data_IF_905321716552
#
_entry.id   IF_905321716552
#
_cell.length_a   1.000
_cell.length_b   1.000
_cell.length_c   1.000
_cell.angle_alpha   90.00
_cell.angle_beta   90.00
_cell.angle_gamma   90.00
#
_symmetry.space_group_name_H-M   'P 1'
#
loop_
_entity.id
_entity.type
_entity.pdbx_description
1 polymer ?
#
# COMPACT_ATOMS: atom_id res chain seq x y z
N UNK A 1 1.26 -103.03 10.90
CA UNK A 1 -0.16 -102.72 11.09
C UNK A 1 1.07 -101.22 12.36
N UNK A 2 0.97 -100.26 11.41
CA UNK A 2 0.92 -98.41 11.78
C UNK A 2 1.04 -97.39 11.33
N UNK A 3 0.46 -97.40 12.22
CA UNK A 3 -0.16 -95.90 11.34
C UNK A 3 0.36 -94.71 11.40
N UNK A 4 0.92 -93.82 10.23
CA UNK A 4 1.45 -92.91 10.25
C UNK A 4 0.51 -91.90 10.18
N UNK A 5 0.26 -91.01 11.39
CA UNK A 5 -0.07 -89.89 11.96
C UNK A 5 0.36 -88.40 11.10
N UNK A 6 0.10 -87.61 9.59
CA UNK A 6 0.96 -86.94 9.31
C UNK A 6 0.41 -85.29 10.17
N UNK A 7 1.24 -84.89 10.90
CA UNK A 7 1.43 -83.46 11.35
C UNK A 7 1.22 -82.58 10.23
N UNK A 8 0.13 -81.86 10.25
CA UNK A 8 -0.12 -80.71 9.07
C UNK A 8 0.79 -79.71 10.13
N UNK A 9 1.81 -79.12 9.58
CA UNK A 9 2.17 -77.96 10.31
C UNK A 9 1.48 -76.76 9.29
N UNK A 10 0.52 -75.96 9.74
CA UNK A 10 0.49 -74.47 9.07
C UNK A 10 0.96 -73.50 9.44
N UNK A 11 1.96 -73.31 8.48
CA UNK A 11 2.64 -72.09 9.22
C UNK A 11 1.59 -70.54 8.75
N UNK A 12 1.79 -70.02 9.75
CA UNK A 12 0.86 -68.73 9.78
C UNK A 12 2.30 -67.84 9.07
N UNK A 13 2.39 -67.13 7.85
CA UNK A 13 2.90 -65.90 7.06
C UNK A 13 2.15 -64.88 7.54
N UNK A 14 2.54 -64.40 8.77
CA UNK A 14 1.89 -62.89 8.86
C UNK A 14 2.71 -62.15 8.28
N UNK A 15 2.12 -61.57 7.22
CA UNK A 15 2.77 -60.39 6.50
C UNK A 15 2.48 -59.43 7.00
N UNK A 16 3.66 -58.79 7.58
CA UNK A 16 3.76 -57.31 8.16
C UNK A 16 3.79 -56.67 7.16
N UNK A 17 2.99 -56.02 6.54
CA UNK A 17 3.30 -54.99 5.50
C UNK A 17 3.66 -53.66 6.07
N UNK A 18 4.62 -52.94 6.02
CA UNK A 18 4.70 -51.85 6.82
C UNK A 18 4.01 -50.38 6.04
N UNK A 19 3.13 -50.28 6.78
CA UNK A 19 2.29 -49.02 6.91
C UNK A 19 3.60 -47.93 6.52
N UNK A 20 3.68 -47.53 4.75
CA UNK A 20 4.35 -46.81 4.44
C UNK A 20 3.07 -45.69 4.79
N UNK A 21 3.53 -45.17 5.92
CA UNK A 21 3.04 -43.59 6.07
C UNK A 21 3.94 -42.16 5.32
N UNK A 22 2.77 -42.51 4.20
CA UNK A 22 3.16 -41.09 2.92
C UNK A 22 3.13 -39.67 4.09
N UNK A 23 4.08 -39.64 4.29
CA UNK A 23 4.13 -37.99 5.69
C UNK A 23 4.14 -37.09 4.11
N UNK A 24 2.75 -37.17 3.58
CA UNK A 24 2.19 -35.84 2.76
C UNK A 24 2.78 -34.76 3.06
N UNK A 25 4.06 -34.42 3.10
CA UNK A 25 4.70 -32.92 3.39
C UNK A 25 4.67 -32.24 1.59
N UNK A 26 3.21 -32.34 2.21
CA UNK A 26 2.71 -30.75 1.36
C UNK A 26 3.53 -29.53 1.89
N UNK A 27 4.93 -29.46 1.41
CA UNK A 27 4.91 -27.97 1.54
C UNK A 27 4.10 -26.96 1.68
N UNK A 28 4.00 -26.53 2.72
CA UNK A 28 2.83 -25.40 2.79
C UNK A 28 2.99 -24.63 1.91
N UNK A 29 2.24 -24.24 1.16
CA UNK A 29 2.34 -23.54 -0.13
C UNK A 29 2.19 -21.84 0.57
N UNK A 30 3.53 -21.38 0.60
CA UNK A 30 3.30 -19.76 0.72
C UNK A 30 1.96 -18.68 0.43
N UNK A 31 1.77 -18.08 1.45
CA UNK A 31 0.74 -17.49 1.47
C UNK A 31 0.85 -16.48 -0.40
N UNK A 32 0.00 -16.83 -1.39
CA UNK A 32 0.26 -15.85 -2.14
C UNK A 32 -0.91 -14.49 -2.62
N UNK A 33 -0.06 -13.54 -2.83
CA UNK A 33 -0.67 -12.29 -3.42
C UNK A 33 -0.77 -11.66 -4.76
N UNK A 34 -2.16 -11.55 -5.27
CA UNK A 34 -1.98 -10.45 -6.48
C UNK A 34 -2.42 -9.14 -6.13
N UNK A 35 -0.81 -8.15 -6.10
CA UNK A 35 -1.53 -6.69 -6.39
C UNK A 35 -1.64 -6.89 -7.64
N UNK A 36 -2.87 -5.29 -7.43
CA UNK A 36 -3.84 -4.75 -8.20
C UNK A 36 -3.72 -3.32 -8.09
N UNK A 37 -3.07 -2.89 -8.69
CA UNK A 37 -2.66 -1.06 -9.41
C UNK A 37 -2.42 -0.53 -10.04
N UNK A 38 -2.25 0.64 -10.50
CA UNK A 38 -2.27 1.37 -11.44
C UNK A 38 -0.17 1.41 -11.85
N UNK A 39 -0.07 0.56 -12.65
CA UNK A 39 1.87 0.77 -12.96
C UNK A 39 2.55 1.54 -12.49
N UNK A 40 2.20 3.00 -12.40
CA UNK A 40 3.08 3.99 -11.65
C UNK A 40 2.47 4.07 -10.20
N UNK A 41 2.00 3.64 -9.87
CA UNK A 41 1.03 4.15 -8.60
C UNK A 41 1.50 3.03 -7.03
N UNK A 42 2.30 2.42 -7.49
CA UNK A 42 2.64 1.59 -6.26
C UNK A 42 4.31 0.90 -6.89
N UNK A 43 5.27 0.83 -5.31
CA UNK A 43 6.54 0.58 -5.47
C UNK A 43 6.45 -1.01 -5.86
N UNK A 44 6.02 -1.94 -6.50
CA UNK A 44 5.94 -3.53 -7.10
C UNK A 44 7.76 -4.39 -6.96
N UNK A 45 8.06 -3.41 -7.18
CA UNK A 45 9.96 -4.26 -7.13
C UNK A 45 10.26 -3.96 -5.74
N UNK A 46 10.05 -2.91 -5.26
CA UNK A 46 10.66 -2.42 -4.00
C UNK A 46 9.64 -3.56 -2.72
N UNK A 47 8.39 -3.71 -2.87
CA UNK A 47 7.25 -4.51 -2.22
C UNK A 47 7.63 -6.19 -2.53
N UNK A 48 8.32 -6.28 -3.76
CA UNK A 48 8.59 -7.62 -4.22
C UNK A 48 9.74 -8.57 -3.26
N UNK A 49 10.61 -7.50 -3.27
CA UNK A 49 11.96 -7.57 -2.55
C UNK A 49 12.01 -7.61 -1.23
N UNK A 50 11.10 -6.94 -0.46
CA UNK A 50 10.83 -6.82 0.90
C UNK A 50 9.83 -7.55 1.54
N UNK A 51 8.94 -8.22 0.93
CA UNK A 51 7.62 -9.39 1.40
C UNK A 51 8.37 -10.39 1.49
N UNK A 52 9.28 -10.98 2.10
CA UNK A 52 9.84 -12.34 1.75
C UNK A 52 9.18 -13.59 2.61
N UNK A 53 7.63 -13.39 3.24
CA UNK A 53 6.60 -14.07 4.04
C UNK A 53 5.56 -14.49 3.01
N UNK A 54 5.45 -14.15 1.96
CA UNK A 54 4.32 -14.18 0.95
C UNK A 54 5.06 -14.26 -0.63
N UNK A 55 4.20 -15.43 -1.79
CA UNK A 55 4.90 -15.25 -2.83
C UNK A 55 4.16 -14.11 -3.70
N UNK A 56 4.07 -13.18 -4.39
CA UNK A 56 3.66 -12.51 -5.34
C UNK A 56 3.23 -12.98 -6.44
N UNK A 57 1.98 -13.08 -7.14
CA UNK A 57 1.99 -13.70 -7.99
C UNK A 57 0.84 -12.80 -9.18
N UNK A 58 1.22 -13.26 -10.33
CA UNK A 58 0.45 -12.17 -11.18
C UNK A 58 -0.55 -12.39 -11.78
N UNK A 59 -1.24 -13.52 -11.88
CA UNK A 59 -2.50 -14.77 -12.03
C UNK A 59 -3.51 -14.02 -11.10
N UNK A 60 -4.69 -13.34 -10.98
CA UNK A 60 -5.34 -13.01 -9.92
C UNK A 60 -6.24 -14.71 -8.99
N UNK A 61 -6.32 -15.18 -10.18
CA UNK A 61 -7.05 -16.86 -10.30
C UNK A 61 -5.59 -17.66 -9.27
N UNK A 62 -4.76 -17.27 -9.25
CA UNK A 62 -3.34 -18.31 -8.52
C UNK A 62 -3.42 -17.42 -7.05
N UNK A 63 -3.91 -16.62 -6.56
CA UNK A 63 -4.12 -15.75 -5.41
C UNK A 63 -4.77 -16.18 -4.16
N UNK A 64 -4.15 -16.14 -3.03
CA UNK A 64 -5.22 -16.70 -2.01
C UNK A 64 -5.55 -15.12 -1.38
N UNK A 65 -4.88 -13.71 -1.65
CA UNK A 65 -5.67 -12.83 -1.46
C UNK A 65 -5.49 -11.79 -2.63
N UNK A 66 -6.21 -10.55 -2.93
CA UNK A 66 -6.19 -9.80 -4.18
C UNK A 66 -5.95 -8.36 -3.29
N UNK A 67 -4.69 -7.88 -3.30
CA UNK A 67 -4.22 -6.49 -2.57
C UNK A 67 -4.93 -5.36 -3.29
N UNK A 68 -5.84 -4.86 -3.42
CA UNK A 68 -6.23 -3.93 -3.98
C UNK A 68 -5.53 -2.18 -3.83
N UNK A 69 -4.61 -1.89 -4.31
CA UNK A 69 -4.09 -0.58 -4.34
C UNK A 69 -5.06 0.76 -4.46
N UNK A 70 -5.06 1.90 -4.27
CA UNK A 70 -5.91 3.22 -4.78
C UNK A 70 -5.64 4.08 -3.77
N UNK A 71 -4.95 4.99 -5.06
CA UNK A 71 -4.13 5.99 -5.17
C UNK A 71 -5.06 7.96 -5.48
N UNK A 72 -5.28 8.21 -4.38
CA UNK A 72 -6.37 9.15 -4.49
C UNK A 72 -5.29 10.68 -4.15
N UNK A 73 -5.18 11.96 -5.43
CA UNK A 73 -4.28 12.87 -5.06
C UNK A 73 -5.15 13.54 -4.86
N UNK A 74 -4.39 14.07 -3.34
CA UNK A 74 -5.53 15.58 -2.59
C UNK A 74 -4.86 16.52 -3.07
N UNK A 75 -4.72 17.99 -2.25
CA UNK A 75 -4.03 18.89 -2.19
C UNK A 75 -3.10 19.14 -1.31
N UNK A 76 -3.01 18.66 -0.49
CA UNK A 76 -1.36 18.72 0.36
C UNK A 76 -0.56 17.20 0.38
N UNK A 77 -0.83 16.22 -0.26
CA UNK A 77 -0.32 14.93 -0.62
C UNK A 77 -0.97 13.93 -1.39
N UNK A 78 -0.60 12.75 -1.13
CA UNK A 78 -1.66 11.52 -1.77
C UNK A 78 -2.09 10.16 -0.78
N UNK A 79 -2.94 10.21 -0.81
CA UNK A 79 -3.95 9.15 -0.12
C UNK A 79 -3.96 7.75 -0.37
N UNK A 80 -3.43 6.43 -0.18
CA UNK A 80 -3.40 5.38 -0.30
C UNK A 80 -4.20 4.73 0.57
N UNK A 81 -5.25 4.14 -0.32
CA UNK A 81 -6.12 3.07 0.51
C UNK A 81 -5.80 1.55 0.01
N UNK A 82 -5.14 0.57 0.67
CA UNK A 82 -4.85 -0.62 0.73
C UNK A 82 -6.04 -1.35 1.21
N UNK A 83 -6.32 -2.07 0.37
CA UNK A 83 -7.66 -3.20 0.06
C UNK A 83 -7.03 -4.72 0.18
N UNK A 84 -7.29 -5.61 1.53
CA UNK A 84 -7.20 -7.10 1.24
C UNK A 84 -8.27 -7.98 1.38
N UNK A 85 -8.81 -8.31 0.36
CA UNK A 85 -9.57 -9.40 -0.04
C UNK A 85 -8.97 -10.71 -0.22
N UNK A 86 -9.75 -11.51 0.61
CA UNK A 86 -9.18 -12.97 0.85
C UNK A 86 -9.98 -13.68 -0.72
N UNK A 87 -8.96 -14.68 -0.93
CA UNK A 87 -9.37 -15.35 -1.68
C UNK A 87 -9.68 -17.24 -1.83
N UNK A 88 -10.08 -18.14 -2.03
CA UNK A 88 -10.36 -19.41 -1.71
C UNK A 88 -10.83 -20.01 -0.38
N UNK A 89 -10.00 -20.09 0.55
CA UNK A 89 -9.80 -20.36 1.63
C UNK A 89 -10.22 -19.47 3.01
N UNK A 90 -9.85 -17.79 2.11
CA UNK A 90 -9.77 -16.62 2.91
C UNK A 90 -11.14 -16.19 2.48
N UNK A 91 -12.17 -16.43 1.25
CA UNK A 91 -13.25 -15.28 0.90
C UNK A 91 -13.85 -14.51 1.82
N UNK A 92 -14.10 -14.93 3.30
CA UNK A 92 -15.02 -14.44 4.28
C UNK A 92 -13.86 -13.36 5.01
N UNK A 93 -12.45 -13.63 4.85
CA UNK A 93 -11.90 -12.38 5.31
C UNK A 93 -11.32 -11.52 4.65
N UNK A 94 -11.47 -9.85 4.79
CA UNK A 94 -11.10 -8.78 4.36
C UNK A 94 -11.28 -7.60 5.59
N UNK A 95 -9.97 -7.07 5.22
CA UNK A 95 -9.16 -6.13 5.72
C UNK A 95 -8.87 -4.91 4.83
N UNK A 96 -8.69 -3.81 5.56
CA UNK A 96 -8.73 -2.21 4.93
C UNK A 96 -7.96 -1.47 5.46
N UNK A 97 -7.25 -0.80 5.33
CA UNK A 97 -6.42 0.15 6.24
C UNK A 97 -5.83 1.29 5.22
N UNK A 98 -5.57 2.45 5.51
CA UNK A 98 -5.23 3.54 4.69
C UNK A 98 -3.67 4.43 5.19
N UNK A 99 -3.00 5.28 4.15
CA UNK A 99 -2.01 5.85 4.47
C UNK A 99 -2.07 7.25 3.67
N UNK A 100 -1.95 8.23 4.43
CA UNK A 100 -1.52 9.48 4.01
C UNK A 100 -0.04 10.25 3.40
N UNK A 101 0.64 10.47 2.44
CA UNK A 101 1.78 10.75 2.11
C UNK A 101 1.74 12.11 2.04
N UNK A 102 2.41 12.86 2.78
CA UNK A 102 2.47 14.85 2.89
C UNK A 102 2.99 14.89 1.37
N UNK A 103 2.71 15.99 1.05
CA UNK A 103 3.89 16.31 -0.22
C UNK A 103 4.82 16.51 0.25
N UNK A 104 5.52 16.81 1.12
CA UNK A 104 7.19 16.88 1.54
C UNK A 104 7.63 15.33 1.52
N UNK A 105 7.00 14.41 1.31
CA UNK A 105 7.97 13.09 1.88
C UNK A 105 8.01 12.57 0.97
N UNK A 106 9.16 12.19 1.13
CA UNK A 106 10.45 11.58 0.06
C UNK A 106 9.83 10.50 -0.92
N UNK A 107 9.49 9.64 -1.62
CA UNK A 107 9.56 8.58 -2.45
C UNK A 107 10.16 7.10 -1.88
N UNK A 108 10.77 7.38 -1.11
CA UNK A 108 11.51 6.34 -0.17
C UNK A 108 10.45 6.41 1.04
N UNK A 109 10.44 7.63 1.90
CA UNK A 109 9.56 7.33 3.02
C UNK A 109 7.97 6.90 2.54
N UNK A 110 7.75 7.20 1.51
CA UNK A 110 5.93 6.72 0.92
C UNK A 110 6.63 5.08 0.85
N UNK A 111 7.26 4.34 0.09
CA UNK A 111 7.33 2.93 -0.29
C UNK A 111 7.74 2.16 1.21
N UNK A 112 8.04 2.79 2.19
CA UNK A 112 8.21 1.93 3.48
C UNK A 112 7.38 2.10 4.07
N UNK A 113 6.24 3.24 4.16
CA UNK A 113 5.21 3.07 4.78
C UNK A 113 4.04 2.86 4.04
N UNK A 114 4.08 2.74 2.83
CA UNK A 114 3.22 1.54 2.26
C UNK A 114 4.02 -0.17 2.41
N UNK A 115 4.77 -0.53 2.49
CA UNK A 115 4.99 -1.98 2.79
C UNK A 115 4.80 -1.74 4.70
N UNK A 116 5.12 -1.05 5.19
CA UNK A 116 5.08 -1.48 6.97
C UNK A 116 3.06 -1.42 6.67
N UNK A 117 2.49 -0.50 5.68
CA UNK A 117 0.67 -0.85 5.82
C UNK A 117 0.67 -2.42 5.00
N UNK A 118 1.41 -2.73 4.03
CA UNK A 118 1.05 -4.20 3.65
C UNK A 118 1.57 -5.22 4.29
N UNK A 119 2.61 -5.06 5.08
CA UNK A 119 2.81 -6.27 6.55
C UNK A 119 1.53 -6.35 7.52
N UNK A 120 1.32 -5.07 7.72
CA UNK A 120 0.09 -5.08 8.53
C UNK A 120 -1.13 -5.91 8.24
N UNK A 121 -1.48 -5.39 7.38
CA UNK A 121 -2.55 -5.52 6.46
C UNK A 121 -2.80 -7.20 6.44
N UNK A 122 -1.83 -8.22 6.09
CA UNK A 122 -1.52 -9.03 5.89
C UNK A 122 -1.57 -10.36 7.02
N UNK A 123 -0.88 -9.51 8.29
CA UNK A 123 -1.03 -10.67 9.24
C UNK A 123 -2.13 -11.68 9.74
N UNK A 124 -3.83 -10.69 9.69
CA UNK A 124 -4.70 -11.70 9.55
C UNK A 124 -4.72 -12.85 8.92
N UNK A 125 -4.45 -12.91 7.76
CA UNK A 125 -4.23 -14.00 6.90
C UNK A 125 -3.16 -15.17 7.05
N UNK A 126 -2.23 -14.78 8.08
CA UNK A 126 -1.25 -14.98 8.56
C UNK A 126 -1.11 -15.76 10.01
N UNK A 127 -2.38 -15.58 10.65
CA UNK A 127 -2.70 -15.86 12.32
C UNK A 127 -2.44 -17.80 12.20
N UNK A 128 -3.54 -18.09 11.47
CA UNK A 128 -4.34 -19.34 11.20
C UNK A 128 -2.93 -20.29 10.54
N UNK A 129 -1.88 -19.65 10.12
CA UNK A 129 -0.83 -20.42 9.14
C UNK A 129 0.63 -20.81 9.78
N UNK A 130 1.27 -22.12 9.70
CA UNK A 130 2.72 -22.05 10.01
C UNK A 130 3.59 -21.10 10.29
N UNK A 131 3.51 -19.68 9.14
CA UNK A 131 4.35 -18.48 9.11
C UNK A 131 4.08 -17.91 10.06
N UNK A 132 3.01 -17.85 11.21
CA UNK A 132 2.48 -16.97 12.54
C UNK A 132 3.37 -17.35 13.76
N UNK A 133 3.98 -18.15 13.32
CA UNK A 133 5.37 -18.64 14.27
C UNK A 133 6.58 -17.54 14.30
N UNK A 134 7.09 -17.00 13.23
CA UNK A 134 7.64 -16.08 12.71
C UNK A 134 7.65 -14.78 12.69
N UNK A 135 6.42 -14.45 13.07
CA UNK A 135 5.99 -12.98 13.24
C UNK A 135 5.77 -12.89 14.66
N UNK A 136 6.83 -11.00 14.40
CA UNK A 136 6.75 -10.79 16.21
C UNK A 136 6.30 -9.53 15.76
N UNK A 137 5.76 -8.63 16.70
CA UNK A 137 4.87 -7.30 16.48
C UNK A 137 5.58 -6.82 17.52
N UNK A 138 5.95 -5.88 17.55
CA UNK A 138 6.49 -5.21 18.67
C UNK A 138 5.99 -3.81 18.41
N UNK A 139 5.78 -3.27 19.65
CA UNK A 139 5.32 -2.09 20.05
C UNK A 139 6.00 -1.20 20.43
N UNK A 140 6.58 -0.57 20.34
CA UNK A 140 7.29 0.67 20.59
C UNK A 140 6.65 1.75 21.74
N UNK A 141 7.58 1.14 22.95
CA UNK A 141 6.67 2.11 24.11
C UNK A 141 7.17 2.87 24.65
N UNK A 142 8.56 3.46 24.06
CA UNK A 142 9.45 4.69 24.82
C UNK A 142 8.61 5.70 24.47
N UNK A 143 7.95 5.86 24.12
CA UNK A 143 6.69 7.09 23.44
C UNK A 143 5.57 6.86 24.29
N UNK A 144 5.25 6.74 25.68
CA UNK A 144 4.48 6.22 26.75
C UNK A 144 3.41 7.31 26.00
N UNK A 145 3.84 8.66 26.22
CA UNK A 145 2.82 9.82 25.92
C UNK A 145 1.99 9.74 24.82
N UNK A 146 3.09 9.38 24.00
CA UNK A 146 2.39 9.45 22.12
C UNK A 146 1.09 8.04 22.19
N UNK A 147 1.46 7.25 23.01
CA UNK A 147 0.15 5.85 23.04
C UNK A 147 -1.00 6.02 23.94
N UNK A 148 -0.40 7.40 24.98
CA UNK A 148 -1.53 7.79 25.96
C UNK A 148 -2.37 8.66 24.80
N UNK A 149 -1.59 9.71 24.18
CA UNK A 149 -2.22 10.30 23.20
C UNK A 149 -3.64 9.39 22.09
N UNK A 150 -2.74 8.75 21.75
CA UNK A 150 -3.62 7.73 20.44
C UNK A 150 -4.85 6.73 21.11
N UNK A 151 -4.61 6.39 22.61
CA UNK A 151 -5.21 5.98 23.09
C UNK A 151 -6.27 6.75 24.18
N UNK A 152 -6.27 8.00 24.29
CA UNK A 152 -7.03 8.99 24.75
C UNK A 152 -7.81 9.61 23.36
N UNK A 153 -7.67 8.94 22.18
CA UNK A 153 -8.54 9.65 20.68
C UNK A 153 -8.11 10.98 20.72
N UNK A 154 -7.04 11.62 20.56
CA UNK A 154 -6.47 12.83 20.54
C UNK A 154 -7.32 13.14 18.76
N UNK A 155 -8.30 13.66 19.22
CA UNK A 155 -8.89 14.68 18.84
C UNK A 155 -7.68 15.56 18.06
N UNK A 156 -6.91 15.62 17.23
CA UNK A 156 -5.91 16.45 16.74
C UNK A 156 -6.81 18.06 16.14
N UNK A 157 -7.15 18.95 17.13
CA UNK A 157 -7.62 19.93 16.79
C UNK A 157 -7.55 20.47 15.77
N UNK A 158 -7.47 20.13 14.11
CA UNK A 158 -7.39 20.94 13.02
C UNK A 158 -7.62 22.50 13.09
N UNK A 159 -6.33 23.52 13.69
CA UNK A 159 -6.80 24.85 13.68
C UNK A 159 -7.77 25.22 12.50
N UNK A 160 -6.96 24.73 11.70
CA UNK A 160 -8.02 24.80 10.03
C UNK A 160 -9.24 24.38 9.94
N UNK A 161 -9.63 23.29 10.19
CA UNK A 161 -10.80 23.12 10.65
C UNK A 161 -10.72 22.45 9.08
N UNK A 162 -10.05 21.28 8.21
CA UNK A 162 -10.02 20.86 6.91
C UNK A 162 -9.37 22.09 5.93
N UNK A 163 -8.95 22.96 6.26
CA UNK A 163 -8.66 24.58 5.06
C UNK A 163 -7.51 23.82 5.09
N UNK A 164 -6.80 24.00 3.67
CA UNK A 164 -5.89 23.88 3.07
C UNK A 164 -5.45 24.84 2.33
N UNK A 165 -4.42 26.09 2.18
CA UNK A 165 -4.61 27.13 1.46
C UNK A 165 -3.15 26.85 0.82
N UNK A 166 -3.01 27.34 -0.73
CA UNK A 166 -2.04 27.12 -1.71
C UNK A 166 -1.88 28.38 -2.41
N UNK A 167 -0.79 29.02 -2.48
CA UNK A 167 -0.69 29.87 -2.95
C UNK A 167 1.09 30.15 -3.95
N UNK A 168 0.49 30.34 -4.81
CA UNK A 168 1.90 30.01 -6.03
C UNK A 168 2.28 31.34 -6.59
N UNK A 169 3.35 31.84 -6.69
CA UNK A 169 3.88 32.83 -7.39
C UNK A 169 4.80 32.65 -8.45
N UNK A 170 5.00 32.99 -9.55
CA UNK A 170 6.23 32.50 -10.77
C UNK A 170 6.10 34.24 -12.04
N UNK A 171 7.72 34.19 -11.89
CA UNK A 171 7.61 35.01 -12.90
C UNK A 171 9.09 34.44 -14.09
N UNK A 172 8.41 34.72 -15.08
CA UNK A 172 9.62 34.34 -16.59
C UNK A 172 10.00 35.63 -16.65
N UNK A 173 10.96 35.83 -17.28
CA UNK A 173 11.59 36.71 -18.12
C UNK A 173 12.54 36.30 -19.59
N UNK A 174 12.15 36.36 -20.09
CA UNK A 174 12.46 36.37 -21.71
C UNK A 174 13.21 37.26 -22.52
N UNK A 175 14.65 37.21 -22.49
CA UNK A 175 15.39 38.46 -22.95
C UNK A 175 15.78 37.88 -24.79
N UNK A 176 15.71 38.13 -25.47
CA UNK A 176 15.90 38.19 -26.54
C UNK A 176 16.36 39.75 -27.66
N UNK A 177 17.34 39.38 -28.64
CA UNK A 177 18.00 40.95 -29.26
C UNK A 177 16.85 42.02 -29.60
N UNK A 178 15.60 41.28 -29.87
CA UNK A 178 14.21 42.23 -30.62
C UNK A 178 12.81 42.38 -29.35
N UNK A 179 13.03 41.84 -28.44
CA UNK A 179 11.99 41.86 -27.77
C UNK A 179 12.08 40.86 -26.20
N UNK A 180 11.92 41.81 -25.24
CA UNK A 180 11.90 41.46 -23.93
C UNK A 180 10.61 41.10 -23.70
N UNK A 181 10.13 39.60 -22.69
CA UNK A 181 8.95 39.58 -22.69
C UNK A 181 8.94 39.20 -20.83
N UNK A 182 8.34 40.23 -20.36
CA UNK A 182 8.57 39.50 -18.72
C UNK A 182 6.91 39.19 -18.51
N UNK A 183 6.86 37.98 -18.00
CA UNK A 183 5.47 37.29 -16.90
C UNK A 183 5.93 37.28 -15.70
N UNK A 184 4.77 37.75 -15.29
CA UNK A 184 4.56 37.31 -13.82
C UNK A 184 2.60 36.87 -13.47
N UNK A 185 2.96 36.09 -13.06
CA UNK A 185 1.77 35.46 -12.67
C UNK A 185 1.48 35.04 -11.04
N UNK A 186 0.51 34.59 -9.86
CA UNK A 186 -0.02 34.41 -9.12
C UNK A 186 -1.11 33.34 -8.44
N UNK A 187 -1.28 32.44 -8.59
CA UNK A 187 -2.64 31.98 -7.51
C UNK A 187 -2.34 31.79 -6.47
N UNK A 188 -4.09 31.94 -5.83
CA UNK A 188 -3.97 31.39 -4.70
C UNK A 188 -5.44 30.63 -4.87
N UNK A 189 -5.23 29.31 -3.43
CA UNK A 189 -6.37 28.20 -3.85
C UNK A 189 -6.37 28.02 -2.38
N UNK A 190 -7.95 27.67 -2.23
CA UNK A 190 -8.34 27.57 -0.71
C UNK A 190 -8.79 26.15 -0.97
N UNK A 191 -9.02 24.97 -0.26
CA UNK A 191 -9.50 24.13 -0.23
C UNK A 191 -9.78 23.32 0.71
N UNK A 192 -11.34 22.71 0.68
CA UNK A 192 -11.34 21.92 2.63
C UNK A 192 -12.39 20.97 1.52
N UNK A 193 -11.61 19.68 2.57
CA UNK A 193 -12.05 18.12 2.24
C UNK A 193 -12.47 17.75 4.06
N UNK A 194 -13.62 16.72 3.95
CA UNK A 194 -14.23 16.56 4.37
C UNK A 194 -15.16 14.77 4.32
N UNK A 195 -15.16 14.44 4.97
CA UNK A 195 -16.19 12.83 4.41
C UNK A 195 -16.99 12.56 4.08
N UNK A 196 -17.85 13.64 3.87
CA UNK A 196 -18.88 14.42 3.38
C UNK A 196 -18.81 15.51 2.66
N UNK A 197 -18.34 16.05 2.26
CA UNK A 197 -17.96 16.95 0.76
C UNK A 197 -16.45 17.93 0.53
N UNK A 198 -16.17 18.21 -0.68
CA UNK A 198 -15.10 18.68 -0.88
C UNK A 198 -15.48 20.01 -1.44
N UNK A 199 -14.95 21.23 -0.79
CA UNK A 199 -15.09 22.65 -1.49
C UNK A 199 -13.80 22.88 -1.38
N UNK A 200 -14.07 23.61 -3.11
CA UNK A 200 -12.17 24.28 -3.52
C UNK A 200 -13.10 25.81 -4.16
N UNK A 201 -12.12 27.20 -3.73
CA UNK A 201 -11.82 28.30 -3.91
C UNK A 201 -10.26 28.19 -5.01
N UNK A 202 -10.29 29.52 -6.34
CA UNK A 202 -9.29 29.45 -6.83
C UNK A 202 -9.19 30.68 -7.51
N UNK A 203 -7.98 31.65 -7.08
CA UNK A 203 -8.03 32.79 -7.70
C UNK A 203 -6.60 32.94 -8.43
N UNK A 204 -6.59 32.96 -9.79
CA UNK A 204 -5.58 33.13 -10.94
C UNK A 204 -5.59 34.24 -11.34
N UNK A 205 -4.26 35.12 -11.69
CA UNK A 205 -4.01 36.57 -12.01
C UNK A 205 -2.30 36.35 -13.10
N UNK A 206 -2.39 36.70 -14.44
CA UNK A 206 -1.42 36.50 -14.83
C UNK A 206 -1.30 38.37 -15.93
N UNK A 207 0.20 38.72 -15.73
CA UNK A 207 0.38 40.25 -16.19
C UNK A 207 1.33 39.67 -17.05
N UNK A 208 1.41 40.20 -18.35
CA UNK A 208 2.29 39.82 -19.52
C UNK A 208 2.55 41.64 -19.72
N UNK A 209 3.90 41.21 -20.06
CA UNK A 209 4.41 42.88 -20.67
C UNK A 209 5.07 42.31 -21.20
N UNK A 210 5.38 42.99 -22.73
CA UNK A 210 6.08 42.93 -24.02
C UNK A 210 6.45 43.71 -24.17
N UNK A 211 7.91 44.08 -24.47
CA UNK A 211 8.08 45.29 -24.96
C UNK A 211 9.17 44.89 -26.40
N UNK A 212 8.58 46.05 -27.54
CA UNK A 212 9.34 45.38 -28.72
C UNK A 212 10.36 46.79 -28.94
N UNK A 213 11.19 46.62 -29.25
CA UNK A 213 12.29 47.70 -30.15
C UNK A 213 11.69 49.35 -28.93
N UNK A 214 11.79 49.09 -27.66
CA UNK A 214 11.74 50.63 -26.96
C UNK A 214 10.06 50.65 -27.07
N UNK A 215 9.06 50.08 -27.25
CA UNK A 215 7.94 50.24 -27.15
C UNK A 215 7.00 49.21 -26.31
N UNK A 216 6.35 49.47 -25.08
CA UNK A 216 5.91 48.94 -24.50
C UNK A 216 4.04 48.48 -24.73
N UNK A 217 4.02 47.40 -24.85
CA UNK A 217 2.46 46.92 -24.86
C UNK A 217 2.29 46.11 -23.46
N UNK A 218 1.04 46.69 -22.70
CA UNK A 218 0.15 45.73 -22.11
C UNK A 218 -0.72 44.68 -22.65
N UNK A 219 -0.28 43.66 -22.63
CA UNK A 219 -1.29 42.93 -22.91
C UNK A 219 -2.24 42.12 -21.69
N UNK A 220 -3.35 42.28 -21.50
CA UNK A 220 -4.89 41.96 -20.73
C UNK A 220 -5.33 41.03 -21.47
N UNK A 221 -5.08 39.82 -20.10
CA UNK A 221 -6.05 38.68 -20.80
C UNK A 221 -6.84 38.79 -19.42
#
# INVERSE_FOLDING_TARGET
MGSMRHTLVLALLVMSSPLIFSEDRTASKRLSVYPDCKRFECPWDYLRNNLNLVDIVRDPGDADIHLLVILEKTSNGEMYSLQFIGQTIFKDLSFETSYFSPEDNTGDMTRKEILRKVRLGLVPFLLDRPESDYLSINIDTENQEQLDHIARGSEKTDPWNYWVFKTEIGMSVEDEDRRDKNEHWGSLNANRTTESYRLGMGYWREKIAIVYSGRWFNVKR
#
